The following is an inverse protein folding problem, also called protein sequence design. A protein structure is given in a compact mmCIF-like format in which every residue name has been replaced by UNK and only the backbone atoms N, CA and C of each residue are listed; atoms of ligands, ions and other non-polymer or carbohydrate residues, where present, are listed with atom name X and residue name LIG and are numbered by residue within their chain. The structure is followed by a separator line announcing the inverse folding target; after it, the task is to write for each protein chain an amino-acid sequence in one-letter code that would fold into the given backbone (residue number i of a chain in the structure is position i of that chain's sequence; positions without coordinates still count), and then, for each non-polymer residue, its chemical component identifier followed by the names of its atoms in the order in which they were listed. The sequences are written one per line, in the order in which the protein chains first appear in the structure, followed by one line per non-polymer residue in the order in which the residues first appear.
data_IF_317936989563
#
_entry.id   IF_317936989563
#
_cell.length_a   1.000
_cell.length_b   1.000
_cell.length_c   1.000
_cell.angle_alpha   90.00
_cell.angle_beta   90.00
_cell.angle_gamma   90.00
#
_symmetry.space_group_name_H-M   'P 1'
#
loop_
_entity.id
_entity.type
_entity.pdbx_description
1 polymer ?
#
# COMPACT_ATOMS: atom_id res chain seq x y z
N UNK A 1 -8.37 -13.00 22.14
CA UNK A 1 -7.05 -14.14 21.32
C UNK A 1 -6.18 -13.77 20.32
N UNK A 2 -6.94 -12.66 19.48
CA UNK A 2 -6.57 -11.66 18.11
C UNK A 2 -5.30 -11.23 18.85
N UNK A 3 -5.48 -10.12 19.71
CA UNK A 3 -4.47 -9.27 20.07
C UNK A 3 -2.99 -10.00 20.90
N UNK A 4 -3.57 -11.07 21.36
CA UNK A 4 -2.24 -12.07 22.06
C UNK A 4 -1.31 -12.12 20.79
N UNK A 5 -2.07 -12.67 19.81
CA UNK A 5 -1.38 -13.31 18.07
C UNK A 5 -0.57 -12.53 17.98
N UNK A 6 -1.17 -11.34 17.38
CA UNK A 6 -0.02 -9.77 16.79
C UNK A 6 0.56 -9.68 17.52
N UNK A 7 0.89 -9.43 19.01
CA UNK A 7 1.93 -9.25 20.00
C UNK A 7 2.94 -10.05 19.62
N UNK A 8 2.76 -11.01 19.09
CA UNK A 8 3.63 -12.60 18.65
C UNK A 8 3.96 -11.85 17.48
N UNK A 9 4.08 -11.18 16.36
CA UNK A 9 4.72 -10.82 15.35
C UNK A 9 5.34 -9.66 15.90
N UNK A 10 6.61 -9.99 15.19
CA UNK A 10 7.84 -8.85 15.69
C UNK A 10 8.00 -8.08 14.58
N UNK A 11 8.15 -6.49 15.30
CA UNK A 11 8.36 -5.60 14.64
C UNK A 11 9.00 -5.48 13.09
N UNK A 12 10.15 -6.09 13.51
CA UNK A 12 11.20 -6.93 12.52
C UNK A 12 10.61 -7.34 11.18
N UNK A 13 9.56 -8.31 11.48
CA UNK A 13 9.24 -9.11 11.01
C UNK A 13 7.90 -8.35 10.10
N UNK A 14 7.61 -7.51 10.59
CA UNK A 14 6.17 -6.86 10.19
C UNK A 14 6.57 -5.95 8.86
N UNK A 15 7.94 -4.83 9.28
CA UNK A 15 8.72 -4.46 8.38
C UNK A 15 9.33 -5.23 6.99
N UNK A 16 9.43 -7.03 7.59
CA UNK A 16 10.01 -7.36 6.19
C UNK A 16 8.69 -7.25 5.23
N UNK A 17 7.28 -7.10 5.41
CA UNK A 17 6.31 -7.21 4.77
C UNK A 17 5.75 -5.95 4.21
N UNK A 18 5.69 -6.00 2.43
CA UNK A 18 5.45 -4.40 1.51
C UNK A 18 4.18 -4.58 1.64
N UNK A 19 3.35 -5.15 2.15
CA UNK A 19 1.66 -5.24 2.04
C UNK A 19 1.16 -5.41 2.91
N UNK A 20 0.13 -4.83 3.67
CA UNK A 20 -0.40 -5.15 5.37
C UNK A 20 -1.75 -5.08 4.84
N UNK A 21 -2.48 -5.57 4.94
CA UNK A 21 -3.95 -5.73 4.72
C UNK A 21 -4.76 -6.45 5.93
N UNK A 22 -5.86 -5.37 6.07
CA UNK A 22 -6.86 -5.52 7.04
C UNK A 22 -8.11 -6.36 6.32
N UNK A 23 -8.65 -7.26 6.43
CA UNK A 23 -9.80 -8.09 5.48
C UNK A 23 -10.53 -8.02 6.59
N UNK A 24 -11.84 -7.40 6.48
CA UNK A 24 -13.14 -7.54 6.99
C UNK A 24 -14.11 -8.70 6.84
N UNK A 25 -14.75 -8.88 7.53
CA UNK A 25 -16.15 -10.10 7.38
C UNK A 25 -17.15 -9.57 6.63
N UNK A 26 -17.21 -10.29 5.16
CA UNK A 26 -18.15 -9.69 4.41
C UNK A 26 -19.52 -9.82 4.77
N UNK A 27 -20.63 -8.85 4.88
CA UNK A 27 -22.44 -9.34 5.26
C UNK A 27 -22.32 -10.70 4.36
N UNK A 28 -23.26 -11.09 4.93
CA UNK A 28 -24.03 -12.45 4.33
C UNK A 28 -25.02 -12.59 3.05
N UNK A 29 -25.20 -10.97 2.95
CA UNK A 29 -25.98 -11.03 1.66
C UNK A 29 -24.64 -10.85 0.69
N UNK A 30 -23.51 -10.04 0.96
CA UNK A 30 -22.30 -10.17 0.07
C UNK A 30 -21.76 -11.65 -0.47
N UNK A 31 -21.68 -12.22 0.87
CA UNK A 31 -21.71 -13.40 0.01
C UNK A 31 -22.62 -14.50 -0.47
N UNK A 32 -24.15 -14.06 -0.28
CA UNK A 32 -24.95 -15.00 -1.44
C UNK A 32 -25.10 -14.00 -2.34
N UNK A 33 -24.68 -13.51 -3.11
CA UNK A 33 -24.53 -12.31 -4.33
C UNK A 33 -22.83 -13.16 -4.76
N UNK A 34 -21.89 -13.60 -4.39
CA UNK A 34 -21.37 -14.02 -4.53
C UNK A 34 -21.51 -15.76 -4.90
N UNK A 35 -22.12 -16.18 -4.19
CA UNK A 35 -22.49 -17.68 -4.61
C UNK A 35 -23.50 -17.97 -5.73
N UNK A 36 -24.26 -16.51 -6.32
CA UNK A 36 -24.89 -16.34 -7.68
C UNK A 36 -23.70 -16.08 -8.95
N UNK A 37 -22.71 -15.62 -8.40
CA UNK A 37 -21.44 -15.71 -9.63
C UNK A 37 -21.39 -13.47 -9.96
N UNK A 38 -22.64 -12.71 -8.91
CA UNK A 38 -22.62 -11.53 -9.33
C UNK A 38 -21.41 -11.32 -8.60
N UNK A 39 -20.26 -11.58 -8.07
CA UNK A 39 -19.05 -10.87 -7.11
C UNK A 39 -17.58 -10.53 -8.36
N UNK A 40 -18.15 -10.34 -9.58
CA UNK A 40 -16.65 -9.68 -10.12
C UNK A 40 -16.46 -8.41 -10.04
N UNK A 41 -15.53 -7.99 -9.43
CA UNK A 41 -15.27 -6.62 -9.17
C UNK A 41 -14.48 -5.96 -10.69
N UNK A 42 -15.37 -4.86 -10.69
CA UNK A 42 -15.31 -4.29 -11.83
C UNK A 42 -13.87 -2.62 -11.89
N UNK A 43 -13.24 -3.65 -10.70
CA UNK A 43 -11.82 -2.79 -10.24
C UNK A 43 -10.83 -3.10 -11.81
N UNK A 44 -10.42 -1.83 -12.35
CA UNK A 44 -9.97 -1.19 -13.53
C UNK A 44 -7.98 -2.25 -13.54
N UNK A 45 -8.11 -2.10 -11.87
CA UNK A 45 -6.75 -2.83 -11.65
C UNK A 45 -6.55 -4.29 -11.77
N UNK A 46 -7.72 -4.74 -12.15
CA UNK A 46 -7.71 -6.45 -12.26
C UNK A 46 -7.57 -6.46 -13.53
N UNK A 47 -7.74 -5.73 -14.41
CA UNK A 47 -7.72 -5.84 -16.50
C UNK A 47 -6.37 -6.34 -16.34
N UNK A 48 -5.88 -7.92 -17.38
CA UNK A 48 -4.49 -7.98 -17.28
C UNK A 48 -3.82 -7.04 -17.98
N UNK A 49 -4.46 -6.80 -19.31
CA UNK A 49 -3.77 -5.26 -19.66
C UNK A 49 -3.28 -4.03 -19.30
N UNK A 50 -4.29 -3.47 -18.11
CA UNK A 50 -3.67 -2.55 -16.93
C UNK A 50 -2.23 -3.06 -16.26
N UNK A 51 -2.48 -4.53 -15.56
CA UNK A 51 -1.14 -5.06 -15.13
C UNK A 51 0.39 -5.00 -15.98
N UNK A 52 -0.25 -5.39 -17.29
CA UNK A 52 0.82 -5.77 -18.30
C UNK A 52 1.81 -4.12 -19.07
N UNK A 53 0.60 -3.04 -18.78
CA UNK A 53 1.33 -2.13 -19.02
C UNK A 53 1.65 -1.14 -18.23
N UNK A 54 1.58 -1.58 -16.66
CA UNK A 54 2.16 -1.20 -15.79
C UNK A 54 3.38 -2.10 -15.58
N UNK A 55 3.40 -3.17 -16.03
CA UNK A 55 5.10 -4.11 -15.84
C UNK A 55 5.79 -3.24 -16.56
N UNK A 56 5.09 -3.15 -18.32
CA UNK A 56 6.03 -2.16 -19.33
C UNK A 56 6.58 -1.23 -18.82
N UNK A 57 5.86 -0.37 -17.89
CA UNK A 57 6.75 1.33 -17.65
C UNK A 57 7.32 0.61 -16.63
N UNK A 58 7.53 -0.05 -15.91
CA UNK A 58 8.61 -0.52 -14.72
C UNK A 58 10.18 -0.53 -15.81
N UNK A 59 9.58 -1.36 -16.61
CA UNK A 59 10.85 -2.36 -17.49
C UNK A 59 11.59 -1.28 -18.16
N UNK A 60 11.11 -0.02 -18.69
CA UNK A 60 11.55 1.21 -19.16
C UNK A 60 11.87 1.71 -18.56
N UNK A 61 11.61 2.05 -17.21
CA UNK A 61 12.08 3.41 -16.33
C UNK A 61 12.73 2.81 -15.69
N UNK A 62 12.94 1.43 -14.97
CA UNK A 62 13.52 1.36 -13.82
C UNK A 62 14.90 0.70 -14.38
N UNK A 63 16.30 0.83 -14.08
CA UNK A 63 17.37 0.35 -14.56
C UNK A 63 17.64 -1.45 -14.71
N UNK A 64 17.94 -1.79 -15.63
CA UNK A 64 17.91 -3.11 -15.75
C UNK A 64 16.43 -3.80 -16.25
N UNK A 65 15.58 -2.72 -16.23
CA UNK A 65 14.22 -3.42 -16.04
C UNK A 65 13.58 -3.82 -15.03
N UNK A 66 14.39 -4.27 -13.73
CA UNK A 66 13.65 -4.44 -12.58
C UNK A 66 12.31 -4.31 -12.05
N UNK A 67 12.06 -4.91 -11.00
CA UNK A 67 10.64 -4.42 -10.44
C UNK A 67 10.90 -3.28 -9.68
N UNK A 68 9.94 -2.23 -8.98
CA UNK A 68 9.99 -1.41 -8.38
C UNK A 68 10.06 -1.99 -7.31
N UNK A 69 9.98 -3.16 -6.78
CA UNK A 69 10.30 -4.04 -5.13
C UNK A 69 11.52 -4.11 -5.19
N UNK A 70 12.34 -4.22 -6.23
CA UNK A 70 13.62 -4.21 -6.18
C UNK A 70 14.78 -2.99 -6.15
N UNK A 71 14.32 -2.12 -7.23
CA UNK A 71 15.00 -0.63 -6.94
C UNK A 71 15.32 -0.42 -5.98
N UNK A 72 16.55 0.09 -6.00
CA UNK A 72 17.46 0.36 -5.01
C UNK A 72 17.00 1.81 -4.48
N UNK A 73 17.31 2.29 -2.72
CA UNK A 73 16.68 3.86 -2.38
C UNK A 73 17.14 4.70 -2.92
N UNK A 74 18.68 4.61 -3.41
CA UNK A 74 19.04 5.85 -4.63
C UNK A 74 18.13 5.89 -5.47
N UNK A 75 17.33 5.02 -6.24
CA UNK A 75 16.69 5.48 -7.73
C UNK A 75 15.31 5.73 -7.26
N UNK A 76 14.76 6.15 -6.27
CA UNK A 76 13.69 6.18 -5.42
C UNK A 76 13.04 7.65 -5.54
N UNK A 77 14.56 8.57 -5.86
CA UNK A 77 13.88 10.26 -5.53
C UNK A 77 13.69 10.65 -7.31
N UNK A 78 14.15 11.72 -7.58
CA UNK A 78 14.06 12.58 -8.92
C UNK A 78 13.64 11.71 -9.74
N UNK A 79 14.75 10.49 -9.69
CA UNK A 79 14.80 9.61 -11.14
C UNK A 79 13.59 8.58 -11.30
N UNK A 80 12.81 8.48 -10.48
CA UNK A 80 11.35 8.25 -10.45
C UNK A 80 10.31 8.51 -10.54
N UNK A 81 10.78 9.97 -10.75
CA UNK A 81 9.33 10.91 -10.73
C UNK A 81 8.53 10.80 -9.77
N UNK A 82 9.20 11.52 -8.44
CA UNK A 82 8.39 11.53 -7.47
C UNK A 82 7.95 13.02 -7.82
N UNK A 83 7.07 13.59 -7.73
CA UNK A 83 6.64 15.10 -7.11
C UNK A 83 7.01 15.75 -6.21
N UNK A 84 7.10 16.93 -5.57
CA UNK A 84 7.30 17.38 -3.97
C UNK A 84 6.67 17.21 -3.38
N UNK A 85 5.40 17.34 -3.64
CA UNK A 85 4.01 17.41 -2.52
C UNK A 85 4.21 15.64 -2.46
N UNK A 86 4.27 15.30 -2.96
CA UNK A 86 4.34 13.31 -2.79
C UNK A 86 5.76 13.11 -1.91
N UNK A 87 6.48 13.31 -1.98
CA UNK A 87 7.93 13.40 -1.26
C UNK A 87 7.28 13.96 0.36
N UNK A 88 7.23 15.39 0.28
CA UNK A 88 6.76 15.95 1.66
C UNK A 88 5.44 15.04 2.29
N UNK A 89 4.27 14.62 1.49
CA UNK A 89 3.66 13.83 2.29
C UNK A 89 4.12 12.51 3.28
N UNK A 90 5.13 11.60 2.54
CA UNK A 90 5.94 10.97 2.28
C UNK A 90 6.93 10.99 4.28
N UNK A 91 7.43 12.14 4.19
CA UNK A 91 8.34 13.00 5.30
C UNK A 91 7.32 13.16 6.36
N UNK A 92 6.09 13.28 5.95
CA UNK A 92 5.20 13.86 7.21
C UNK A 92 4.64 12.05 7.67
N UNK A 93 4.55 11.27 6.49
CA UNK A 93 3.56 10.19 6.99
C UNK A 93 4.73 9.21 8.25
N UNK A 94 6.06 9.07 7.36
CA UNK A 94 7.60 8.39 7.94
C UNK A 94 7.76 9.32 9.76
N UNK A 95 7.84 10.90 9.35
CA UNK A 95 7.87 11.29 11.12
C UNK A 95 6.33 10.77 11.95
N UNK A 96 5.26 10.86 11.45
CA UNK A 96 4.13 11.09 12.57
C UNK A 96 3.76 9.50 12.65
N UNK A 97 4.36 8.60 11.92
CA UNK A 97 4.03 7.09 12.01
C UNK A 97 5.33 6.34 12.77
N UNK A 98 5.96 7.17 12.80
CA UNK A 98 7.83 6.48 13.34
C UNK A 98 8.45 5.30 12.56
N UNK A 99 8.13 5.54 11.33
CA UNK A 99 8.59 4.03 10.15
C UNK A 99 9.80 4.48 10.13
N UNK A 100 10.23 2.89 10.34
CA UNK A 100 12.20 2.83 9.88
C UNK A 100 12.45 3.25 8.57
N UNK A 101 13.63 3.41 8.51
CA UNK A 101 13.62 3.80 7.46
C UNK A 101 13.51 2.49 6.43
N UNK A 102 14.02 1.68 6.28
CA UNK A 102 12.99 0.15 5.81
C UNK A 102 11.36 0.52 5.17
N UNK A 103 11.11 0.75 6.09
CA UNK A 103 9.33 0.68 6.05
C UNK A 103 8.77 2.29 5.01
N UNK A 104 9.80 3.09 5.33
CA UNK A 104 9.86 4.40 4.31
C UNK A 104 10.16 4.01 2.85
N UNK A 105 11.19 3.39 2.92
CA UNK A 105 11.75 3.18 1.35
C UNK A 105 10.29 2.09 1.15
N UNK A 106 9.70 1.19 1.05
CA UNK A 106 8.75 0.44 1.23
C UNK A 106 7.60 0.94 0.44
N UNK A 107 6.86 2.27 1.27
CA UNK A 107 6.29 2.74 0.97
C UNK A 107 6.35 3.78 -0.13
N UNK A 108 7.53 4.25 -0.52
CA UNK A 108 7.94 4.73 -1.93
C UNK A 108 7.45 3.78 -3.22
N UNK A 109 8.53 2.61 -2.76
CA UNK A 109 8.28 1.65 -3.89
C UNK A 109 6.88 1.41 -4.47
N UNK A 110 5.90 1.06 -3.14
CA UNK A 110 4.54 0.67 -3.17
C UNK A 110 3.92 1.69 -4.38
N UNK A 111 4.00 2.72 -3.62
CA UNK A 111 3.70 4.31 -4.39
C UNK A 111 3.63 4.14 -5.81
N UNK A 112 5.29 3.77 -6.36
CA UNK A 112 5.82 3.94 -7.59
C UNK A 112 4.59 2.97 -8.39
N UNK A 113 4.17 1.99 -7.58
CA UNK A 113 3.41 0.49 -8.17
C UNK A 113 1.97 1.42 -8.58
N UNK A 114 1.70 2.09 -7.38
CA UNK A 114 0.11 2.10 -7.74
C UNK A 114 0.45 3.16 -8.79
N UNK A 115 1.03 4.34 -8.83
CA UNK A 115 1.57 5.36 -10.53
C UNK A 115 1.58 4.95 -11.43
N UNK A 116 2.46 3.35 -11.64
CA UNK A 116 2.36 2.75 -12.65
C UNK A 116 1.17 1.97 -12.91
N UNK A 117 0.25 1.35 -12.35
CA UNK A 117 -0.81 1.17 -12.64
C UNK A 117 -2.41 2.44 -12.73
N UNK A 118 -1.74 3.01 -12.27
CA UNK A 118 -2.79 4.29 -12.79
C UNK A 118 -2.63 4.63 -14.18
N UNK A 119 -1.34 4.42 -14.53
CA UNK A 119 -0.31 5.17 -15.44
C UNK A 119 -0.11 6.55 -15.68
N UNK A 120 0.38 6.78 -14.82
CA UNK A 120 0.71 8.09 -14.24
C UNK A 120 2.55 8.02 -14.84
N UNK A 121 3.22 9.43 -14.99
CA UNK A 121 4.30 9.20 -15.15
C UNK A 121 5.20 9.61 -13.92
N UNK A 122 4.49 10.36 -13.38
CA UNK A 122 4.84 10.72 -11.69
C UNK A 122 3.99 10.50 -10.74
N UNK A 123 4.37 10.28 -9.67
CA UNK A 123 3.81 9.53 -8.18
C UNK A 123 3.41 11.03 -7.71
N UNK A 124 2.16 11.01 -7.56
CA UNK A 124 1.38 11.96 -7.07
C UNK A 124 1.35 11.92 -5.27
N UNK A 125 0.52 12.86 -4.69
CA UNK A 125 0.44 12.60 -2.92
C UNK A 125 -0.43 11.49 -2.92
N UNK A 126 -1.40 11.43 -3.81
CA UNK A 126 -2.52 10.29 -3.89
C UNK A 126 -1.99 9.35 -3.78
N UNK A 127 -1.52 8.90 -4.63
CA UNK A 127 -0.48 7.57 -4.91
C UNK A 127 0.25 7.25 -3.23
N UNK A 128 1.04 7.99 -3.06
CA UNK A 128 1.59 7.78 -1.31
C UNK A 128 0.94 7.78 -0.50
N UNK A 129 -0.73 8.78 -0.32
CA UNK A 129 -1.83 8.26 0.42
C UNK A 129 -2.11 7.03 0.27
N UNK A 130 -2.68 6.75 -0.97
CA UNK A 130 -3.24 4.98 -1.24
C UNK A 130 -2.07 4.19 -0.91
N UNK A 131 -0.73 4.16 -0.94
CA UNK A 131 0.04 3.37 -0.92
C UNK A 131 0.20 3.27 1.06
N UNK A 132 0.37 4.13 1.99
CA UNK A 132 0.18 4.24 2.71
C UNK A 132 -1.22 3.11 3.73
N UNK A 133 -2.12 3.11 2.94
CA UNK A 133 -2.85 2.28 3.33
C UNK A 133 -3.25 0.97 3.75
N UNK A 134 -1.84 0.42 2.85
CA UNK A 134 -1.31 -0.95 2.74
C UNK A 134 -0.13 -1.20 3.88
N UNK A 135 0.25 -0.18 4.35
CA UNK A 135 0.97 -0.04 5.69
C UNK A 135 0.17 0.11 6.96
N UNK A 136 -0.67 -1.09 7.75
CA UNK A 136 -1.32 -0.75 8.62
C UNK A 136 -0.59 -0.90 9.93
N UNK A 137 0.24 0.26 10.02
CA UNK A 137 0.65 0.30 11.41
C UNK A 137 -0.19 0.51 12.54
N UNK A 138 -1.36 0.61 12.14
CA UNK A 138 -2.15 0.46 13.24
C UNK A 138 -2.84 -0.81 13.29
N UNK A 139 -2.31 -2.02 13.37
CA UNK A 139 -2.68 -2.83 13.80
C UNK A 139 -2.03 -3.52 15.16
N UNK A 140 -1.35 -2.61 15.59
CA UNK A 140 -0.72 -3.42 16.93
C UNK A 140 -1.17 -1.92 17.79
N UNK A 141 -1.94 -0.83 18.06
CA UNK A 141 -2.14 0.28 17.99
C UNK A 141 -3.12 1.07 18.70
N UNK A 142 -4.14 0.65 18.21
CA UNK A 142 -5.29 1.11 18.32
C UNK A 142 -6.60 0.31 19.41
N UNK A 143 -6.45 0.48 20.51
CA UNK A 143 -7.23 0.49 21.50
C UNK A 143 -8.12 1.02 21.29
N UNK A 144 -9.27 0.44 21.20
CA UNK A 144 -10.97 0.88 21.26
C UNK A 144 -11.57 2.20 22.07
N UNK A 145 -11.22 3.65 21.21
CA UNK A 145 -12.22 4.44 22.16
C UNK A 145 -13.51 4.61 21.25
N UNK A 146 -14.22 3.41 21.20
CA UNK A 146 -15.61 3.86 20.80
C UNK A 146 -16.77 3.47 22.55
N UNK A 147 -16.21 4.60 23.09
CA UNK A 147 -17.18 4.84 24.58
C UNK A 147 -18.78 5.56 23.89
N UNK A 148 -19.50 4.87 22.98
CA UNK A 148 -20.87 5.26 22.86
C UNK A 148 -21.62 5.38 24.37
N UNK A 149 -21.43 6.57 24.99
CA UNK A 149 -22.44 7.21 25.81
C UNK A 149 -23.51 7.10 24.87
N UNK A 150 -24.54 6.29 25.47
CA UNK A 150 -26.25 6.01 25.71
C UNK A 150 -26.64 7.22 27.22
N UNK A 151 -27.03 7.86 26.74
CA UNK A 151 -28.32 8.35 27.57
C UNK A 151 -29.50 8.93 27.05
#
# INVERSE_FOLDING_TARGET
QRQRYWQRLSGPLLDRLDLQLRLERRPAQEMRRCLNGDCRSDDPWLEPQTIAAARQRMQHRNPGGVCNRDLPATALGDRSGFGAAALQLWERLVAHRGLSTRSGIRLLRVARTVADLNGDAEVSADAVAQASHYRCSDLLGSGDHNTVSHS
#
